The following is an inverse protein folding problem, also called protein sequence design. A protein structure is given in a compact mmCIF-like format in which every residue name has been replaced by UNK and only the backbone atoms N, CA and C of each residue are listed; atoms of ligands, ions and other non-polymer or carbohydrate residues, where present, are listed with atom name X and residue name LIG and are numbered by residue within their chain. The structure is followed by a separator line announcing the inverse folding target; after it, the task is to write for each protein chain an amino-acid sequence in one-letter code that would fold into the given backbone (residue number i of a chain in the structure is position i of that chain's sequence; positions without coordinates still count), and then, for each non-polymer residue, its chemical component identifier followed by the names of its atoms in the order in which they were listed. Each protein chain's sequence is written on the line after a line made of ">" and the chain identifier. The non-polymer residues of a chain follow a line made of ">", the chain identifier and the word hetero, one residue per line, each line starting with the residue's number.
data_IF_743829065634
#
_entry.id   IF_743829065634
#
_cell.length_a   1.000
_cell.length_b   1.000
_cell.length_c   1.000
_cell.angle_alpha   90.00
_cell.angle_beta   90.00
_cell.angle_gamma   90.00
#
_symmetry.space_group_name_H-M   'P 1'
#
loop_
_entity.id
_entity.type
_entity.pdbx_description
1 polymer ?
#
# COMPACT_ATOMS: atom_id res chain seq x y z
N UNK A 1 -4.95 5.30 1.56
CA UNK A 1 -4.71 5.38 2.75
C UNK A 1 -2.86 5.87 3.06
N UNK A 2 -2.93 6.94 3.64
CA UNK A 2 -1.79 7.31 4.22
C UNK A 2 -1.18 7.06 5.92
N UNK A 3 -0.36 6.61 6.47
CA UNK A 3 0.01 6.17 7.53
C UNK A 3 1.61 6.08 8.18
N UNK A 4 2.33 6.43 6.83
CA UNK A 4 3.51 6.71 6.43
C UNK A 4 4.38 7.54 6.40
N UNK A 5 5.14 8.29 5.91
CA UNK A 5 5.87 9.12 4.92
C UNK A 5 4.85 10.57 3.98
N UNK A 6 3.85 10.98 4.83
CA UNK A 6 2.96 11.66 4.29
C UNK A 6 2.06 12.53 5.14
N UNK A 7 1.44 13.52 4.84
CA UNK A 7 0.29 14.45 5.89
C UNK A 7 -0.80 13.38 6.33
N UNK A 8 -0.98 13.82 7.61
CA UNK A 8 -2.33 13.51 8.43
C UNK A 8 -3.71 14.17 7.98
N UNK A 9 -4.97 13.37 8.40
CA UNK A 9 -6.25 14.16 7.34
C UNK A 9 -6.31 15.04 8.71
N UNK A 10 -6.18 14.47 10.45
CA UNK A 10 -6.49 14.78 11.29
C UNK A 10 -5.11 15.82 11.76
N UNK A 11 -5.35 17.28 13.05
CA UNK A 11 -4.52 17.95 13.51
C UNK A 11 -3.48 16.87 14.12
N UNK A 12 -2.25 17.37 14.80
CA UNK A 12 -1.44 16.53 15.58
C UNK A 12 -1.67 17.15 16.51
N UNK A 13 -2.84 17.60 17.43
CA UNK A 13 -2.99 17.91 18.94
C UNK A 13 -3.91 16.73 19.02
N UNK A 14 -5.08 16.15 17.93
CA UNK A 14 -5.42 14.85 17.87
C UNK A 14 -5.30 13.76 17.93
N UNK A 15 -4.03 13.34 17.27
CA UNK A 15 -2.79 12.17 17.12
C UNK A 15 -1.16 12.52 17.15
N UNK A 16 -0.91 13.03 18.57
CA UNK A 16 0.24 13.42 18.57
C UNK A 16 1.10 12.53 18.62
N UNK A 17 0.81 11.00 18.96
CA UNK A 17 1.66 10.16 18.67
C UNK A 17 1.99 9.39 17.58
N UNK A 18 1.66 9.98 16.87
CA UNK A 18 1.35 9.36 15.34
C UNK A 18 2.15 10.28 14.23
N UNK A 19 2.50 11.62 14.07
CA UNK A 19 2.89 12.60 13.79
C UNK A 19 3.76 13.91 14.20
N UNK A 20 4.26 14.65 13.47
CA UNK A 20 5.00 15.38 13.97
C UNK A 20 4.02 16.90 13.93
N UNK A 21 5.03 18.22 14.94
CA UNK A 21 3.98 19.19 14.80
C UNK A 21 3.28 20.18 13.54
N UNK A 22 4.24 19.13 12.49
CA UNK A 22 3.72 19.74 11.04
C UNK A 22 2.43 18.61 10.38
N UNK A 23 2.22 18.02 11.09
CA UNK A 23 1.38 16.50 10.57
C UNK A 23 1.68 15.67 10.09
N UNK A 24 2.86 15.73 10.19
CA UNK A 24 3.47 14.80 9.09
C UNK A 24 4.04 13.16 10.21
N UNK A 25 3.47 12.44 8.85
CA UNK A 25 4.07 10.60 9.62
C UNK A 25 5.58 10.59 9.23
N UNK A 26 5.98 9.84 9.91
CA UNK A 26 7.62 9.50 9.73
C UNK A 26 7.78 8.54 8.51
N UNK A 27 8.40 8.50 7.83
CA UNK A 27 9.41 7.80 7.01
C UNK A 27 9.45 6.80 6.81
N UNK A 28 10.15 6.40 7.97
CA UNK A 28 10.21 4.94 7.94
C UNK A 28 9.33 4.05 8.31
N UNK A 29 8.96 3.00 7.22
CA UNK A 29 7.42 2.23 7.90
C UNK A 29 7.54 1.06 8.25
N UNK A 30 9.20 0.61 9.00
CA UNK A 30 9.35 -0.34 9.96
C UNK A 30 9.10 0.21 11.22
N UNK A 31 9.59 1.11 11.71
CA UNK A 31 9.52 2.00 12.75
C UNK A 31 7.90 2.37 13.04
N UNK A 32 7.51 2.77 11.72
CA UNK A 32 6.11 2.79 12.11
C UNK A 32 5.33 1.33 12.69
N UNK A 33 5.17 0.41 11.94
CA UNK A 33 4.75 -0.45 11.69
C UNK A 33 4.81 -0.90 13.45
N UNK A 34 5.89 -1.13 13.96
CA UNK A 34 5.78 -1.82 15.02
C UNK A 34 5.44 -0.34 16.25
N UNK A 35 5.55 0.74 16.23
CA UNK A 35 4.78 1.25 16.95
C UNK A 35 3.33 1.17 16.92
N UNK A 36 3.01 1.12 15.81
CA UNK A 36 1.35 0.96 15.67
C UNK A 36 1.46 -0.91 16.08
N UNK A 37 2.13 -1.90 16.35
CA UNK A 37 2.15 -3.11 16.61
C UNK A 37 1.95 -3.27 18.60
N UNK A 38 2.54 -2.03 18.56
CA UNK A 38 2.66 -2.48 20.50
C UNK A 38 2.49 -1.06 21.20
N UNK A 39 2.13 0.17 20.59
CA UNK A 39 1.34 1.26 21.27
C UNK A 39 0.23 0.87 21.55
N UNK A 40 -0.42 1.28 21.94
CA UNK A 40 -2.03 0.89 22.46
C UNK A 40 -2.66 2.55 21.97
N UNK A 41 -1.92 3.90 22.73
CA UNK A 41 -2.19 5.07 22.18
C UNK A 41 -2.22 5.11 20.64
N UNK A 42 -1.39 4.44 19.70
CA UNK A 42 -1.04 5.24 18.39
C UNK A 42 -2.18 4.35 18.18
N UNK A 43 -2.74 3.32 18.18
CA UNK A 43 -3.74 2.13 17.98
C UNK A 43 -4.99 3.06 17.92
N UNK A 44 -5.37 3.44 18.84
CA UNK A 44 -6.22 4.70 19.59
C UNK A 44 -6.59 5.53 18.43
N UNK A 45 -5.07 6.35 18.19
CA UNK A 45 -5.06 7.48 16.96
C UNK A 45 -5.10 7.35 15.77
N UNK A 46 -4.34 5.81 15.51
CA UNK A 46 -4.77 5.49 14.01
C UNK A 46 -5.83 4.81 13.83
N UNK A 47 -7.14 4.73 14.32
CA UNK A 47 -8.18 4.25 13.75
C UNK A 47 -8.93 5.85 14.29
N UNK A 48 -8.70 6.77 14.61
CA UNK A 48 -9.58 8.16 14.21
C UNK A 48 -9.32 9.01 13.18
N UNK A 49 -7.49 8.34 12.84
CA UNK A 49 -7.37 9.14 11.42
C UNK A 49 -7.34 8.30 10.32
N UNK A 50 -7.39 6.94 10.22
CA UNK A 50 -8.13 5.99 9.42
C UNK A 50 -9.53 6.51 8.89
N UNK A 51 -10.35 6.67 10.23
CA UNK A 51 -11.51 6.90 9.91
C UNK A 51 -11.55 8.52 9.41
N UNK A 52 -11.23 9.55 9.59
CA UNK A 52 -11.17 10.88 9.14
C UNK A 52 -10.61 11.02 7.72
N UNK A 53 -9.88 9.75 6.88
CA UNK A 53 -9.46 9.89 5.85
C UNK A 53 -10.19 9.33 5.01
N UNK A 54 -11.36 8.14 5.37
CA UNK A 54 -12.29 7.92 4.44
C UNK A 54 -13.32 8.69 4.63
N UNK A 55 -13.91 9.37 5.41
CA UNK A 55 -14.47 10.98 5.61
C UNK A 55 -14.08 12.11 4.66
N UNK A 56 -12.77 12.18 4.46
CA UNK A 56 -12.27 13.04 3.55
C UNK A 56 -12.68 12.52 2.66
N UNK A 57 -12.48 11.38 1.96
CA UNK A 57 -12.77 11.40 0.19
C UNK A 57 -14.12 10.57 0.23
N UNK A 58 -14.99 10.55 1.01
CA UNK A 58 -16.80 10.52 1.19
C UNK A 58 -16.93 11.71 0.76
N UNK A 59 -16.18 12.75 1.23
CA UNK A 59 -16.71 14.24 1.51
C UNK A 59 -16.70 14.66 -0.51
N UNK A 60 -15.75 14.16 -0.96
CA UNK A 60 -15.64 14.41 -2.18
C UNK A 60 -17.02 14.29 -3.64
N UNK A 61 -17.78 13.47 -2.53
CA UNK A 61 -18.73 12.69 -3.68
C UNK A 61 -18.55 11.28 -4.58
N UNK A 62 -17.57 11.16 -4.44
CA UNK A 62 -17.03 10.01 -5.57
C UNK A 62 -16.94 8.83 -5.39
N UNK A 63 -17.78 7.40 -5.77
CA UNK A 63 -17.61 5.60 -5.20
C UNK A 63 -16.36 5.80 -5.30
N UNK A 64 -15.96 5.01 -3.82
CA UNK A 64 -15.02 3.95 -3.55
C UNK A 64 -15.08 2.73 -4.07
N UNK A 65 -14.35 2.92 -4.81
CA UNK A 65 -13.67 1.80 -5.95
C UNK A 65 -13.00 0.97 -5.21
N UNK A 66 -11.80 0.97 -4.38
CA UNK A 66 -10.70 0.36 -3.71
C UNK A 66 -10.16 1.05 -2.57
N UNK A 67 -9.50 0.12 -2.08
CA UNK A 67 -8.22 1.02 -0.79
C UNK A 67 -7.15 0.50 -1.19
N UNK A 68 -6.06 1.33 -1.03
CA UNK A 68 -4.51 0.76 -1.01
C UNK A 68 -4.10 1.46 0.33
N UNK A 69 -2.86 1.49 0.09
CA UNK A 69 -2.34 2.23 1.49
C UNK A 69 -0.89 2.68 1.14
N UNK A 70 -0.30 3.89 1.46
CA UNK A 70 1.46 4.03 1.09
C UNK A 70 2.26 2.73 1.89
N UNK A 71 3.05 2.45 1.15
CA UNK A 71 4.36 2.10 1.15
C UNK A 71 3.84 0.51 1.77
N UNK A 72 2.54 -0.25 1.23
CA UNK A 72 1.49 -1.11 1.56
C UNK A 72 2.20 -1.48 3.11
N UNK A 73 1.27 -0.04 3.77
CA UNK A 73 1.38 -0.46 5.62
C UNK A 73 0.04 -0.69 5.56
N UNK A 74 -0.64 -0.54 4.73
CA UNK A 74 -2.79 -1.11 5.10
C UNK A 74 -2.22 -2.41 5.12
N UNK A 75 -1.25 -3.62 4.86
CA UNK A 75 -1.11 -5.12 5.09
C UNK A 75 -0.96 -4.88 6.65
N UNK A 76 -0.23 -3.93 7.44
CA UNK A 76 -0.15 -4.85 8.89
C UNK A 76 -1.19 -4.55 9.27
N UNK A 77 -1.35 -5.65 9.95
CA UNK A 77 -2.23 -6.32 10.76
C UNK A 77 -3.15 -5.41 11.93
N UNK A 78 -2.80 -4.60 12.38
CA UNK A 78 -3.40 -4.06 13.35
C UNK A 78 -4.32 -2.81 12.02
N UNK A 79 -3.74 -1.85 11.19
CA UNK A 79 -4.21 -1.13 10.26
C UNK A 79 -5.06 -1.81 9.25
N UNK A 80 -4.85 -3.32 8.67
CA UNK A 80 -5.73 -3.36 7.96
C UNK A 80 -6.98 -3.80 8.95
N UNK A 81 -7.28 -4.72 10.10
CA UNK A 81 -7.95 -4.99 10.98
C UNK A 81 -8.87 -3.32 11.21
N UNK A 82 -8.59 -2.44 11.20
CA UNK A 82 -9.31 -1.14 11.16
C UNK A 82 -9.75 -0.19 10.03
N UNK A 83 -8.72 -0.73 9.19
CA UNK A 83 -9.45 -0.46 7.54
C UNK A 83 -10.61 -1.30 6.99
N UNK A 84 -10.64 -2.35 7.30
CA UNK A 84 -11.12 -3.69 6.38
C UNK A 84 -13.51 -3.25 6.95
N UNK A 85 -13.42 -2.84 8.10
CA UNK A 85 -14.88 -2.65 8.46
C UNK A 85 -15.26 -0.82 7.81
N UNK A 86 -14.54 -0.11 7.84
CA UNK A 86 -14.29 1.44 7.11
C UNK A 86 -14.43 0.94 5.49
N UNK A 87 -13.74 0.39 5.03
CA UNK A 87 -13.77 0.11 3.55
C UNK A 87 -15.09 -0.72 3.44
N UNK A 88 -15.73 -1.56 4.16
CA UNK A 88 -17.06 -1.92 3.65
C UNK A 88 -18.62 -1.12 4.36
N UNK A 89 -18.15 -0.25 5.06
CA UNK A 89 -18.96 1.03 5.54
C UNK A 89 -19.44 2.04 4.34
N UNK A 90 -17.78 2.30 3.81
CA UNK A 90 -17.80 3.67 2.80
C UNK A 90 -18.26 2.92 1.19
N UNK A 91 -18.46 1.44 1.54
CA UNK A 91 -18.95 1.05 -0.22
C UNK A 91 -18.21 0.60 -1.02
N UNK A 92 -16.41 0.38 -0.07
CA UNK A 92 -15.18 -0.06 -1.08
C UNK A 92 -15.99 -1.39 -1.87
N UNK A 93 -15.47 -1.33 -2.77
CA UNK A 93 -15.55 -3.17 -3.82
C UNK A 93 -14.38 -4.02 -3.43
N UNK A 94 -13.13 -3.36 -3.32
CA UNK A 94 -12.14 -3.89 -3.40
C UNK A 94 -10.80 -3.35 -2.38
N UNK A 95 -10.07 -4.20 -1.92
CA UNK A 95 -8.75 -3.94 -1.41
C UNK A 95 -7.30 -4.69 -1.95
N UNK A 96 -6.37 -3.59 -2.10
CA UNK A 96 -5.16 -3.93 -2.61
C UNK A 96 -4.42 -4.93 -1.42
N UNK A 97 -4.01 -6.28 -2.16
CA UNK A 97 -3.01 -6.93 -1.31
C UNK A 97 -1.87 -7.26 -2.58
N UNK A 98 -0.96 -6.97 -2.11
CA UNK A 98 -0.09 -6.83 -2.78
C UNK A 98 0.90 -8.00 -3.58
N UNK A 99 0.25 -9.25 -3.71
CA UNK A 99 0.94 -10.19 -4.65
C UNK A 99 1.48 -9.96 -5.85
N UNK A 100 2.98 -9.44 -5.86
CA UNK A 100 3.55 -9.75 -6.93
C UNK A 100 3.88 -11.05 -7.82
N UNK A 101 4.17 -11.42 -8.74
CA UNK A 101 4.82 -12.51 -9.56
C UNK A 101 6.72 -12.24 -9.11
N UNK A 102 6.64 -13.31 -7.96
CA UNK A 102 8.73 -13.00 -8.03
C UNK A 102 9.40 -13.49 -9.07
N UNK A 103 9.18 -14.30 -10.01
CA UNK A 103 9.76 -15.36 -10.92
C UNK A 103 9.50 -14.35 -12.27
N UNK A 104 8.97 -14.08 -12.70
CA UNK A 104 8.51 -12.70 -13.84
C UNK A 104 9.60 -11.57 -13.14
N UNK A 105 9.54 -11.21 -11.72
CA UNK A 105 10.51 -10.14 -11.43
C UNK A 105 12.22 -10.36 -12.00
N UNK A 106 11.98 -11.50 -11.46
CA UNK A 106 13.84 -12.01 -11.39
C UNK A 106 14.35 -12.80 -12.73
N UNK A 107 13.37 -12.36 -13.70
CA UNK A 107 13.43 -12.78 -15.00
C UNK A 107 13.96 -11.89 -15.74
N UNK A 108 13.53 -10.49 -15.56
CA UNK A 108 13.36 -9.20 -16.11
C UNK A 108 14.68 -8.28 -15.70
N UNK A 109 14.42 -8.85 -14.42
CA UNK A 109 15.62 -7.93 -13.72
C UNK A 109 16.34 -8.65 -12.30
N UNK A 110 17.40 -9.26 -11.88
CA UNK A 110 18.39 -9.79 -10.68
C UNK A 110 18.91 -8.58 -10.22
N UNK A 111 19.04 -7.96 -10.67
CA UNK A 111 19.32 -6.88 -9.21
C UNK A 111 18.41 -6.68 -8.02
N UNK A 112 18.97 -6.71 -7.13
CA UNK A 112 18.65 -7.24 -5.53
C UNK A 112 17.27 -8.10 -5.39
N UNK A 113 17.96 -9.14 -6.13
CA UNK A 113 17.41 -10.32 -5.84
C UNK A 113 17.20 -11.32 -4.49
N UNK A 114 18.17 -11.08 -3.75
CA UNK A 114 18.19 -11.18 -2.68
C UNK A 114 16.80 -10.75 -1.18
N UNK A 115 16.88 -9.13 -1.58
CA UNK A 115 16.01 -8.57 -1.05
C UNK A 115 14.52 -8.90 -1.79
N UNK A 116 14.54 -8.66 -2.52
CA UNK A 116 13.08 -9.68 -3.77
C UNK A 116 12.52 -10.50 -3.19
N UNK A 117 13.80 -11.51 -3.03
CA UNK A 117 12.75 -12.91 -2.48
C UNK A 117 12.50 -12.52 -0.50
N UNK A 118 13.46 -11.98 -0.13
CA UNK A 118 13.54 -12.06 1.17
C UNK A 118 11.87 -11.18 1.23
N UNK A 119 11.19 -10.13 0.54
CA UNK A 119 10.58 -9.64 0.67
C UNK A 119 9.04 -10.01 -0.11
N UNK A 120 9.15 -11.21 -0.69
CA UNK A 120 8.33 -12.05 -1.12
C UNK A 120 7.93 -12.95 -0.17
N UNK A 121 8.97 -13.28 0.38
CA UNK A 121 8.83 -14.31 1.41
C UNK A 121 7.61 -13.86 2.97
N UNK A 122 8.70 -12.98 3.30
CA UNK A 122 8.07 -11.95 4.23
C UNK A 122 6.27 -11.77 4.14
N UNK A 123 6.61 -11.26 3.05
CA UNK A 123 4.87 -11.16 2.68
C UNK A 123 3.64 -11.37 2.54
N UNK A 124 4.22 -13.02 1.62
CA UNK A 124 3.10 -14.06 1.58
C UNK A 124 2.60 -14.43 2.33
N UNK A 125 3.04 -14.68 3.71
CA UNK A 125 1.68 -14.82 4.86
C UNK A 125 0.95 -13.51 5.30
N UNK A 126 1.58 -12.83 5.32
CA UNK A 126 0.41 -11.29 5.20
C UNK A 126 -0.44 -11.02 4.44
N UNK A 127 0.17 -10.93 2.79
CA UNK A 127 -0.94 -11.30 2.20
C UNK A 127 -1.93 -12.41 2.12
N UNK A 128 -1.44 -13.45 2.47
CA UNK A 128 -2.20 -14.73 2.45
C UNK A 128 -3.22 -14.49 3.79
N UNK A 129 -3.10 -13.85 4.63
CA UNK A 129 -4.21 -13.79 5.55
C UNK A 129 -5.02 -12.62 5.29
N UNK A 130 -4.70 -11.29 4.86
CA UNK A 130 -5.19 -10.42 4.18
C UNK A 130 -5.96 -10.47 3.09
N UNK A 131 -5.62 -11.27 2.30
CA UNK A 131 -6.43 -11.95 1.05
C UNK A 131 -7.91 -12.68 1.76
N UNK A 132 -7.86 -13.73 2.30
CA UNK A 132 -8.51 -14.56 3.30
C UNK A 132 -9.68 -13.40 4.10
N UNK A 133 -9.37 -12.47 4.45
CA UNK A 133 -9.35 -12.08 5.35
C UNK A 133 -10.72 -10.72 4.79
N UNK A 134 -10.18 -10.41 3.45
CA UNK A 134 -10.52 -9.46 2.81
C UNK A 134 -12.45 -10.03 2.17
N UNK A 135 -11.80 -11.61 1.74
CA UNK A 135 -12.46 -12.18 0.87
C UNK A 135 -14.20 -12.18 1.84
N UNK A 136 -13.14 -12.77 2.63
CA UNK A 136 -14.66 -12.59 4.28
C UNK A 136 -15.54 -11.65 4.82
N UNK A 137 -15.10 -10.44 4.06
CA UNK A 137 -15.57 -9.11 4.07
C UNK A 137 -15.84 -8.75 2.72
N UNK A 138 -16.08 -9.85 2.04
CA UNK A 138 -17.00 -9.72 0.97
C UNK A 138 -16.42 -8.44 -0.34
N UNK A 139 -14.55 -7.98 0.17
CA UNK A 139 -14.09 -7.50 -0.51
C UNK A 139 -13.24 -8.61 -1.74
N UNK A 140 -13.08 -7.57 -2.93
CA UNK A 140 -12.63 -8.07 -4.23
C UNK A 140 -11.11 -8.08 -3.78
N UNK A 141 -10.29 -8.70 -4.19
CA UNK A 141 -8.71 -9.01 -3.92
C UNK A 141 -8.11 -9.52 -5.44
N UNK A 142 -7.81 -8.73 -6.08
CA UNK A 142 -7.06 -9.52 -7.31
C UNK A 142 -5.55 -10.69 -7.20
N UNK A 143 -5.55 -11.24 -8.38
CA UNK A 143 -4.70 -12.59 -8.31
C UNK A 143 -3.53 -12.23 -8.24
N UNK A 144 -2.77 -10.88 -8.66
CA UNK A 144 -1.71 -10.35 -8.47
C UNK A 144 -1.26 -8.91 -8.70
N UNK A 145 -0.56 -8.52 -7.95
CA UNK A 145 -0.49 -6.80 -8.10
C UNK A 145 1.22 -7.03 -8.68
N UNK A 146 1.39 -6.28 -10.15
CA UNK A 146 2.63 -5.39 -10.28
C UNK A 146 3.02 -3.86 -10.25
N UNK A 147 4.40 -4.05 -9.80
CA UNK A 147 5.10 -2.88 -9.41
C UNK A 147 5.16 -3.06 -8.37
N UNK A 148 5.08 -3.93 -7.42
CA UNK A 148 5.15 -3.55 -5.66
C UNK A 148 6.98 -4.23 -6.13
N UNK A 149 7.71 -4.65 -6.74
CA UNK A 149 9.05 -5.45 -7.03
C UNK A 149 10.09 -4.67 -7.76
N UNK A 150 9.03 -4.17 -8.52
CA UNK A 150 9.65 -2.88 -10.28
C UNK A 150 9.21 -1.64 -9.67
N UNK A 151 8.69 -1.39 -8.29
CA UNK A 151 8.61 0.17 -7.99
C UNK A 151 9.25 1.24 -8.55
N UNK A 152 9.36 2.38 -9.50
CA UNK A 152 10.24 2.95 -9.93
C UNK A 152 10.98 2.17 -11.11
N UNK A 153 10.99 1.17 -11.50
CA UNK A 153 11.40 0.81 -12.45
C UNK A 153 9.75 0.51 -13.56
N UNK A 154 8.95 0.94 -13.64
CA UNK A 154 7.29 0.50 -14.42
C UNK A 154 7.61 0.77 -15.74
N UNK A 155 9.24 0.61 -16.35
CA UNK A 155 9.08 0.81 -18.15
C UNK A 155 8.48 0.46 -18.80
N UNK A 156 7.84 1.14 -20.26
CA UNK A 156 7.48 -0.20 -20.82
C UNK A 156 7.33 -1.53 -21.22
N UNK A 157 9.03 -1.31 -21.21
CA UNK A 157 9.39 -2.85 -21.71
C UNK A 157 9.15 -4.22 -20.54
N UNK A 158 8.99 -3.97 -19.70
CA UNK A 158 8.73 -4.13 -18.20
C UNK A 158 7.20 -4.81 -18.41
N UNK A 159 6.61 -3.68 -18.47
CA UNK A 159 4.61 -3.68 -18.70
C UNK A 159 4.39 -4.60 -19.68
N UNK A 160 5.03 -4.36 -21.35
CA UNK A 160 4.65 -5.08 -22.25
C UNK A 160 4.91 -6.47 -22.05
N UNK A 161 5.82 -6.93 -20.98
CA UNK A 161 6.51 -8.20 -20.82
C UNK A 161 5.68 -9.20 -19.54
N UNK A 162 5.30 -8.36 -18.48
CA UNK A 162 3.65 -8.75 -17.86
C UNK A 162 2.51 -8.81 -19.00
N UNK A 163 2.09 -8.19 -19.57
CA UNK A 163 0.74 -8.31 -20.24
C UNK A 163 1.51 -9.42 -21.22
N UNK A 164 2.31 -10.08 -22.14
CA UNK A 164 2.31 -11.18 -22.44
C UNK A 164 2.57 -12.77 -22.11
N UNK A 165 3.10 -12.51 -20.54
CA UNK A 165 3.31 -13.82 -19.49
C UNK A 165 2.21 -13.62 -18.50
N UNK A 166 1.03 -13.28 -18.77
CA UNK A 166 0.31 -12.42 -17.53
C UNK A 166 -0.71 -13.99 -17.63
N UNK A 167 -0.73 -14.89 -16.75
CA UNK A 167 -1.51 -16.31 -16.39
C UNK A 167 -2.63 -15.55 -15.38
N UNK A 168 -2.61 -14.84 -14.05
CA UNK A 168 -3.25 -14.97 -13.61
C UNK A 168 -4.99 -14.14 -13.85
N UNK A 169 -6.17 -14.81 -13.39
CA UNK A 169 -7.61 -14.38 -13.75
C UNK A 169 -7.34 -13.01 -13.62
N UNK A 170 -6.96 -12.28 -13.01
CA UNK A 170 -6.95 -10.82 -12.74
C UNK A 170 -5.65 -10.22 -11.93
N UNK A 171 -5.63 -8.90 -12.45
CA UNK A 171 -4.27 -8.02 -12.18
C UNK A 171 -4.57 -6.90 -12.00
N UNK A 172 -3.43 -6.28 -11.07
CA UNK A 172 -3.57 -4.50 -11.19
C UNK A 172 -2.11 -4.36 -11.80
N UNK A 173 -2.21 -3.88 -11.86
CA UNK A 173 -0.55 -2.97 -12.55
C UNK A 173 -0.77 -1.31 -12.41
N UNK A 174 0.50 -1.08 -11.41
CA UNK A 174 0.48 0.42 -10.56
C UNK A 174 1.93 1.17 -10.89
N UNK A 175 1.65 2.42 -10.83
CA UNK A 175 2.57 3.43 -11.76
C UNK A 175 2.90 4.31 -10.19
N UNK A 176 3.99 5.18 -10.19
CA UNK A 176 4.58 6.01 -10.09
C UNK A 176 4.38 7.50 -10.46
N UNK A 177 3.56 7.89 -11.53
CA UNK A 177 3.64 9.22 -12.28
C UNK A 177 4.61 9.85 -12.34
N UNK A 178 5.71 10.66 -13.13
CA UNK A 178 6.34 11.68 -12.80
C UNK A 178 6.15 12.40 -13.99
N UNK A 179 6.35 14.00 -13.46
CA UNK A 179 6.56 14.90 -14.96
C UNK A 179 7.79 15.36 -15.12
N UNK A 180 9.04 15.11 -14.17
CA UNK A 180 10.48 14.85 -14.36
C UNK A 180 10.93 13.81 -14.51
N UNK A 181 11.78 13.26 -15.30
CA UNK A 181 12.71 12.06 -15.02
C UNK A 181 13.93 12.28 -14.38
N UNK A 182 14.37 13.20 -14.03
CA UNK A 182 15.30 13.55 -12.49
C UNK A 182 15.21 12.58 -11.03
N UNK A 183 15.92 11.83 -11.33
CA UNK A 183 16.49 10.25 -9.85
C UNK A 183 16.80 11.62 -8.63
N UNK A 184 16.94 12.50 -8.73
CA UNK A 184 17.43 13.72 -7.73
C UNK A 184 16.15 14.02 -7.07
N UNK A 185 15.19 14.53 -7.88
CA UNK A 185 13.95 15.36 -7.14
C UNK A 185 12.64 14.43 -6.90
N UNK A 186 12.69 12.57 -6.83
CA UNK A 186 11.59 11.80 -6.86
C UNK A 186 11.77 10.87 -6.31
N UNK A 187 13.17 10.95 -5.67
CA UNK A 187 13.10 9.39 -5.00
C UNK A 187 12.95 8.39 -5.42
N UNK A 188 13.10 7.31 -5.53
CA UNK A 188 13.13 5.62 -5.36
C UNK A 188 12.05 4.92 -6.46
N UNK A 189 10.88 6.05 -6.96
CA UNK A 189 9.82 5.92 -7.95
C UNK A 189 9.95 6.47 -8.93
N UNK A 190 11.03 7.10 -9.14
CA UNK A 190 11.16 8.67 -10.36
C UNK A 190 11.88 7.96 -11.69
N UNK A 191 11.34 6.49 -11.84
CA UNK A 191 11.60 5.75 -13.22
C UNK A 191 10.34 5.24 -13.23
N UNK A 192 9.08 5.54 -13.42
CA UNK A 192 8.26 4.77 -13.34
C UNK A 192 7.58 5.86 -14.73
N UNK A 193 8.35 6.28 -15.50
CA UNK A 193 7.54 7.08 -16.85
C UNK A 193 8.34 6.35 -18.08
#
# INVERSE_FOLDING_TARGET
>A
LVVSGGRAALSPHQIPHLVDARGRFPDDPLRVGLRYACDRAAQEELAREIAAQFERFAATGLPLSHVNGHHHLHMHPVIFNLLLPLAQRYGAHGVRVPRDDLRLALRYDRRGAAAKIAWSLGLSLVCGWGARRARRGRLTVVDRVYGVMQSGQMHEAYVVTVLRELTAPTAELYFHPSLEASEEALGPNAGDL
#
